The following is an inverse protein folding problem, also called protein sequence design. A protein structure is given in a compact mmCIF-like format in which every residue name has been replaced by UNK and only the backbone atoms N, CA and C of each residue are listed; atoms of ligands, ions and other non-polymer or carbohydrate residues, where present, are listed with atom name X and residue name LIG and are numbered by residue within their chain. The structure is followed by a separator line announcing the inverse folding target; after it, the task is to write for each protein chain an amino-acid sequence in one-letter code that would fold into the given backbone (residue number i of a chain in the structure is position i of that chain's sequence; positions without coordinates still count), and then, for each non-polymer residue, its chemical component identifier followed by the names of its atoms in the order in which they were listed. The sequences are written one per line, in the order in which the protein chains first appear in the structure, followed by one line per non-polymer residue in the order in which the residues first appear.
data_IF_243283505916
#
_entry.id   IF_243283505916
#
_cell.length_a   1.000
_cell.length_b   1.000
_cell.length_c   1.000
_cell.angle_alpha   90.00
_cell.angle_beta   90.00
_cell.angle_gamma   90.00
#
_symmetry.space_group_name_H-M   'P 1'
#
loop_
_entity.id
_entity.type
_entity.pdbx_description
1 polymer ?
#
# COMPACT_ATOMS: atom_id res chain seq x y z
N UNK A 1 -3.65 6.63 30.22
CA UNK A 1 -4.17 6.65 29.08
C UNK A 1 -3.45 6.48 28.14
N UNK A 2 -3.43 5.25 27.44
CA UNK A 2 -2.27 5.03 26.31
C UNK A 2 -3.03 5.99 25.29
N UNK A 3 -2.37 6.46 24.36
CA UNK A 3 -2.16 6.93 23.36
C UNK A 3 -2.68 6.40 22.05
N UNK A 4 -3.81 5.58 21.33
CA UNK A 4 -3.17 5.26 20.52
C UNK A 4 -2.80 6.14 19.61
N UNK A 5 -1.03 6.23 19.27
CA UNK A 5 -0.89 6.56 18.13
C UNK A 5 -1.10 6.09 16.69
N UNK A 6 -1.92 7.19 16.02
CA UNK A 6 -2.58 6.64 14.89
C UNK A 6 -1.63 7.50 14.07
N UNK A 7 -0.65 6.59 12.66
CA UNK A 7 -0.42 6.59 11.68
C UNK A 7 -1.33 7.21 10.41
N UNK A 8 -1.31 8.09 9.12
CA UNK A 8 -1.97 8.10 8.49
C UNK A 8 -1.41 6.86 7.16
N UNK A 9 -2.44 6.02 6.06
CA UNK A 9 -1.63 5.13 5.19
C UNK A 9 -2.25 5.54 4.18
N UNK A 10 -1.49 5.53 2.77
CA UNK A 10 -1.73 6.26 1.62
C UNK A 10 -1.89 4.54 0.49
N UNK A 11 -3.01 4.11 0.09
CA UNK A 11 -3.11 2.80 -0.03
C UNK A 11 -4.30 2.58 -1.39
N UNK A 12 -3.95 1.73 -2.22
CA UNK A 12 -4.30 1.11 -3.46
C UNK A 12 -4.99 -0.28 -3.45
N UNK A 13 -6.29 -0.26 -3.44
CA UNK A 13 -6.87 -1.19 -3.29
C UNK A 13 -6.87 -2.01 -3.85
N UNK A 14 -6.51 -3.63 -3.94
CA UNK A 14 -6.43 -4.78 -4.38
C UNK A 14 -7.56 -5.57 -4.74
N UNK A 15 -7.96 -5.37 -5.86
CA UNK A 15 -9.59 -6.06 -6.56
C UNK A 15 -9.22 -7.64 -7.07
N UNK A 16 -9.98 -8.37 -7.27
CA UNK A 16 -9.96 -9.36 -7.86
C UNK A 16 -8.73 -9.34 -9.25
N UNK A 17 -8.88 -8.54 -10.13
CA UNK A 17 -8.67 -8.68 -11.27
C UNK A 17 -6.92 -8.09 -10.76
N UNK A 18 -6.77 -7.39 -10.30
CA UNK A 18 -5.53 -6.89 -9.57
C UNK A 18 -4.36 -8.12 -8.85
N UNK A 19 -5.24 -8.72 -7.83
CA UNK A 19 -4.66 -9.90 -7.68
C UNK A 19 -4.20 -10.86 -8.14
N UNK A 20 -5.05 -11.28 -9.22
CA UNK A 20 -4.79 -12.23 -10.03
C UNK A 20 -3.39 -11.60 -11.13
N UNK A 21 -3.42 -10.55 -11.55
CA UNK A 21 -2.09 -10.02 -12.50
C UNK A 21 -1.23 -10.04 -11.16
N UNK A 22 -1.21 -10.00 -10.18
CA UNK A 22 -0.17 -9.98 -9.31
C UNK A 22 0.29 -11.29 -9.51
N UNK A 23 -0.49 -12.50 -8.97
CA UNK A 23 -0.17 -13.38 -9.62
C UNK A 23 0.50 -13.99 -10.24
N UNK A 24 0.98 -13.77 -11.60
CA UNK A 24 1.62 -13.92 -12.49
C UNK A 24 2.57 -13.59 -12.09
N UNK A 25 3.17 -12.28 -11.43
CA UNK A 25 5.04 -12.43 -11.05
C UNK A 25 5.40 -13.35 -9.80
N UNK A 26 6.90 -13.80 -10.33
CA UNK A 26 7.26 -14.90 -9.20
C UNK A 26 7.39 -13.95 -7.88
N UNK A 27 7.26 -14.42 -6.85
CA UNK A 27 7.65 -14.56 -5.81
C UNK A 27 8.64 -13.64 -5.69
N UNK A 28 9.99 -14.21 -5.78
CA UNK A 28 11.10 -13.10 -6.09
C UNK A 28 10.74 -11.83 -6.43
N UNK A 29 10.07 -11.44 -7.41
CA UNK A 29 9.95 -10.46 -7.91
C UNK A 29 8.82 -9.47 -7.00
N UNK A 30 7.77 -10.08 -6.51
CA UNK A 30 7.00 -9.58 -6.08
C UNK A 30 8.09 -8.88 -3.99
N UNK A 31 8.90 -9.77 -3.59
CA UNK A 31 9.91 -9.47 -2.76
C UNK A 31 10.63 -8.26 -2.76
N UNK A 32 10.74 -7.77 -3.92
CA UNK A 32 11.44 -6.50 -4.53
C UNK A 32 10.48 -5.39 -4.01
N UNK A 33 9.15 -5.34 -4.16
CA UNK A 33 8.37 -4.44 -3.85
C UNK A 33 7.75 -4.14 -3.13
N UNK A 34 7.35 -5.30 -2.38
CA UNK A 34 6.37 -5.23 -0.83
C UNK A 34 7.22 -5.80 -0.09
N UNK A 35 7.41 -5.01 0.73
CA UNK A 35 7.88 -4.92 2.11
C UNK A 35 7.48 -4.49 3.63
N UNK A 36 6.92 -5.04 4.67
CA UNK A 36 6.73 -4.77 5.62
C UNK A 36 7.43 -3.13 6.60
N UNK A 37 8.36 -3.19 5.90
CA UNK A 37 9.40 -1.95 6.69
C UNK A 37 9.93 -1.08 5.53
N UNK A 38 10.03 0.06 5.42
CA UNK A 38 11.08 1.12 4.30
C UNK A 38 10.65 1.73 3.43
N UNK A 39 11.31 1.50 2.39
CA UNK A 39 10.97 2.81 0.89
C UNK A 39 10.01 2.23 0.06
N UNK A 40 9.45 0.75 0.55
CA UNK A 40 8.68 0.03 -0.70
C UNK A 40 7.51 -0.16 -0.42
N UNK A 41 6.69 -0.56 -0.66
CA UNK A 41 5.35 -0.67 -0.82
C UNK A 41 4.64 -1.61 0.28
N UNK A 42 3.61 -1.45 1.16
CA UNK A 42 3.25 -2.63 2.23
C UNK A 42 1.86 -2.78 1.73
N UNK A 43 1.88 -4.25 1.97
CA UNK A 43 0.43 -4.91 2.04
C UNK A 43 0.01 -4.58 3.42
N UNK A 44 -1.15 -4.12 3.30
CA UNK A 44 -2.28 -4.51 4.45
C UNK A 44 -3.91 -4.77 4.32
N UNK A 45 -4.40 -5.13 5.29
CA UNK A 45 -5.89 -5.45 5.45
C UNK A 45 -6.37 -4.39 5.98
N UNK A 46 -7.49 -3.53 5.82
CA UNK A 46 -7.89 -2.58 6.63
C UNK A 46 -9.60 -2.86 5.94
N UNK A 47 -10.60 -2.83 6.85
CA UNK A 47 -11.70 -3.07 6.64
C UNK A 47 -12.46 -4.24 5.83
N UNK A 48 -11.50 -5.30 6.02
CA UNK A 48 -11.61 -6.71 5.30
C UNK A 48 -11.43 -6.73 3.94
N UNK A 49 -10.78 -5.27 3.36
CA UNK A 49 -10.14 -5.38 2.42
C UNK A 49 -8.56 -5.42 1.86
N UNK A 50 -7.82 -5.38 1.09
CA UNK A 50 -5.95 -5.83 0.78
C UNK A 50 -6.18 -4.32 0.28
N UNK A 51 -4.90 -3.53 0.37
CA UNK A 51 -4.17 -3.06 0.00
C UNK A 51 -2.70 -2.65 -0.10
N UNK A 52 -2.80 -1.97 -0.86
CA UNK A 52 -0.84 -1.61 -1.35
C UNK A 52 -0.52 -0.36 -1.26
N UNK A 53 0.14 0.02 0.03
CA UNK A 53 0.51 2.02 -0.54
C UNK A 53 1.81 2.20 0.32
N UNK A 54 1.82 3.18 1.15
CA UNK A 54 2.56 3.17 2.22
C UNK A 54 2.15 4.11 3.37
N UNK A 55 2.97 3.48 4.53
CA UNK A 55 2.41 4.59 5.41
C UNK A 55 3.01 6.19 5.58
N UNK A 56 2.53 7.03 5.98
CA UNK A 56 2.40 8.81 5.49
C UNK A 56 3.13 9.03 7.09
N UNK A 57 3.72 10.15 7.32
CA UNK A 57 4.24 10.95 8.39
C UNK A 57 3.25 11.82 8.85
N UNK A 58 3.18 12.11 10.38
CA UNK A 58 1.84 12.59 10.63
C UNK A 58 1.89 14.28 10.28
N UNK A 59 2.76 14.70 9.95
CA UNK A 59 2.85 16.12 9.39
C UNK A 59 3.37 16.56 7.54
N UNK A 60 2.66 15.65 6.97
CA UNK A 60 2.75 15.35 5.38
C UNK A 60 2.05 16.54 5.09
N UNK A 61 2.45 17.27 3.86
CA UNK A 61 2.06 18.37 3.54
C UNK A 61 1.14 17.80 1.87
N UNK A 62 0.24 18.54 1.93
CA UNK A 62 -0.08 18.34 0.01
C UNK A 62 0.47 17.77 -1.17
N UNK A 63 1.56 18.69 -1.11
CA UNK A 63 2.63 18.40 -2.08
C UNK A 63 3.32 17.05 -1.39
N UNK A 64 3.52 16.59 -0.54
CA UNK A 64 3.93 15.31 -0.02
C UNK A 64 2.93 14.48 -0.40
N UNK A 65 1.92 14.40 -0.43
CA UNK A 65 0.99 13.64 -0.31
C UNK A 65 1.06 13.55 -2.13
N UNK A 66 0.83 14.55 -2.88
CA UNK A 66 0.88 13.98 -3.98
C UNK A 66 2.31 13.65 -4.88
N UNK A 67 3.34 14.17 -4.37
CA UNK A 67 4.61 12.85 -4.89
C UNK A 67 4.32 11.60 -3.91
N UNK A 68 3.84 11.40 -3.02
CA UNK A 68 3.83 10.13 -2.72
C UNK A 68 2.75 9.30 -3.68
N UNK A 69 1.81 9.61 -4.11
CA UNK A 69 0.48 9.19 -4.76
C UNK A 69 1.51 8.78 -6.15
N UNK A 70 2.53 9.72 -6.55
CA UNK A 70 3.01 9.33 -8.19
C UNK A 70 4.41 8.13 -7.71
N UNK A 71 5.17 8.48 -6.53
CA UNK A 71 5.72 7.32 -6.16
C UNK A 71 5.29 5.53 -6.48
N UNK A 72 3.92 5.61 -5.53
CA UNK A 72 3.39 4.46 -5.21
C UNK A 72 2.96 4.05 -6.42
N UNK A 73 2.00 5.27 -7.36
CA UNK A 73 1.87 4.52 -8.79
C UNK A 73 3.27 4.17 -9.59
N UNK A 74 4.48 4.51 -9.60
CA UNK A 74 5.43 4.40 -9.99
C UNK A 74 6.16 2.78 -9.77
N UNK A 75 5.62 2.18 -8.79
CA UNK A 75 6.27 1.18 -8.00
C UNK A 75 5.05 0.14 -8.05
N UNK A 76 3.81 0.52 -8.20
CA UNK A 76 2.27 -0.29 -8.74
C UNK A 76 2.86 -0.56 -10.51
N UNK A 77 3.10 0.12 -11.07
CA UNK A 77 3.35 -0.09 -12.49
C UNK A 77 4.32 -1.31 -12.91
N UNK A 78 5.10 -0.60 -11.75
CA UNK A 78 6.71 -1.73 -12.25
C UNK A 78 5.99 -3.03 -12.03
N UNK A 79 5.48 -3.02 -11.23
CA UNK A 79 4.97 -4.45 -10.50
C UNK A 79 3.74 -4.99 -11.25
N UNK A 80 2.85 -4.61 -12.11
CA UNK A 80 1.98 -5.09 -12.60
C UNK A 80 1.60 -4.25 -14.30
N UNK A 81 2.46 -3.94 -14.81
CA UNK A 81 2.94 -2.83 -16.07
C UNK A 81 0.92 -2.76 -17.11
N UNK A 82 0.62 -4.08 -17.15
CA UNK A 82 -0.86 -4.32 -17.77
C UNK A 82 -1.83 -3.84 -17.12
N UNK A 83 -1.88 -3.73 -16.06
CA UNK A 83 -3.33 -3.23 -15.31
C UNK A 83 -3.34 -1.26 -15.21
N UNK A 84 -4.70 -1.57 -16.09
CA UNK A 84 -5.41 -0.24 -16.01
C UNK A 84 -5.78 0.49 -15.00
N UNK A 85 -4.49 1.19 -14.59
CA UNK A 85 -4.86 1.97 -13.05
C UNK A 85 -5.67 3.11 -13.46
N UNK A 86 -6.85 3.40 -12.45
CA UNK A 86 -7.69 4.40 -12.27
C UNK A 86 -7.47 5.85 -11.67
N UNK A 87 -7.57 6.37 -12.48
CA UNK A 87 -7.17 7.69 -11.66
C UNK A 87 -7.23 8.00 -10.47
N UNK A 88 -7.86 7.45 -9.86
CA UNK A 88 -8.55 8.05 -8.09
C UNK A 88 -8.89 6.51 -7.60
N UNK A 89 -7.37 6.07 -7.17
CA UNK A 89 -7.83 4.71 -6.50
C UNK A 89 -7.16 4.80 -5.62
N UNK A 90 -6.45 5.74 -4.76
CA UNK A 90 -5.76 5.83 -3.34
C UNK A 90 -6.39 6.60 -2.58
N UNK A 91 -6.72 5.49 -1.56
CA UNK A 91 -7.39 5.79 -0.27
C UNK A 91 -6.84 6.03 0.69
N UNK A 92 -6.77 7.71 1.44
CA UNK A 92 -6.25 7.73 2.82
C UNK A 92 -6.60 7.36 3.84
N UNK A 93 -6.46 6.72 4.77
CA UNK A 93 -7.20 6.44 6.24
C UNK A 93 -5.94 6.13 7.43
N UNK A 94 -6.89 6.29 8.44
CA UNK A 94 -6.16 6.03 9.43
C UNK A 94 -5.82 4.52 10.06
N UNK A 95 -4.71 4.51 10.09
CA UNK A 95 -4.14 2.69 11.01
C UNK A 95 -3.52 2.80 12.12
N UNK A 96 -3.08 2.11 13.11
CA UNK A 96 -2.80 1.90 14.24
C UNK A 96 -1.26 1.72 14.40
N UNK A 97 -0.41 2.97 14.83
CA UNK A 97 0.73 3.01 14.80
C UNK A 97 1.91 1.46 15.05
N UNK A 98 1.64 1.11 15.26
CA UNK A 98 1.71 -0.28 15.51
C UNK A 98 1.34 -1.76 14.99
N UNK A 99 0.58 -1.86 14.16
CA UNK A 99 -0.02 -3.08 13.39
C UNK A 99 0.72 -3.21 12.05
N UNK A 100 1.90 -4.06 11.98
CA UNK A 100 2.55 -4.45 10.80
C UNK A 100 1.10 -5.63 10.87
N UNK A 101 0.40 -5.11 9.59
CA UNK A 101 -0.92 -5.85 9.18
C UNK A 101 -0.53 -7.14 8.50
N UNK A 102 -0.75 -8.14 9.82
CA UNK A 102 -0.27 -9.53 9.63
C UNK A 102 -0.71 -10.04 8.49
N UNK A 103 0.34 -10.84 7.55
CA UNK A 103 0.09 -11.57 6.40
C UNK A 103 -0.38 -12.95 6.95
N UNK A 104 -1.53 -12.95 6.82
CA UNK A 104 -2.35 -14.37 7.35
C UNK A 104 -1.59 -15.49 6.68
N UNK A 105 -0.79 -16.32 7.28
CA UNK A 105 -0.54 -17.73 6.51
C UNK A 105 -1.37 -18.63 7.36
N UNK A 106 -2.44 -18.91 6.39
CA UNK A 106 -3.11 -19.84 6.73
C UNK A 106 -3.91 -20.16 5.72
#
# INVERSE_FOLDING_TARGET
MDLIQSSLFLGFPICPLFREALQKNKAEVLSFFIHPRGDYLQEIQYEGMDYLGKVMANTSTIQQISLLEEHIYSLLKKLVVDYPYPKESLYLFPIPFNETIKCDQS
#
